data_IF_843151301097
#
_entry.id   IF_843151301097
#
_cell.length_a   1.000
_cell.length_b   1.000
_cell.length_c   1.000
_cell.angle_alpha   90.00
_cell.angle_beta   90.00
_cell.angle_gamma   90.00
#
_symmetry.space_group_name_H-M   'P 1'
#
loop_
_entity.id
_entity.type
_entity.pdbx_description
1 polymer ?
#
# COMPACT_ATOMS: atom_id res chain seq x y z
N UNK A 1 -13.93 10.96 -12.02
CA UNK A 1 -13.36 10.90 -10.53
C UNK A 1 -11.75 10.56 -10.43
N UNK A 2 -11.36 11.32 -10.75
CA UNK A 2 -9.71 11.08 -10.69
C UNK A 2 -9.07 10.87 -8.99
N UNK A 3 -9.45 9.72 -8.60
CA UNK A 3 -8.14 9.68 -7.30
C UNK A 3 -7.47 9.47 -7.23
N UNK A 4 -6.01 10.44 -7.31
CA UNK A 4 -5.11 10.27 -7.38
C UNK A 4 -4.05 8.64 -6.69
N UNK A 5 -3.72 8.10 -7.72
CA UNK A 5 -2.70 6.78 -7.07
C UNK A 5 -2.52 6.78 -6.13
N UNK A 6 -2.88 6.27 -4.95
CA UNK A 6 -1.99 6.51 -3.23
C UNK A 6 -0.62 5.97 -3.45
N UNK A 7 0.00 6.91 -3.07
CA UNK A 7 1.49 6.61 -2.53
C UNK A 7 1.80 5.91 -1.89
N UNK A 8 1.53 4.03 -2.32
CA UNK A 8 2.06 3.45 -1.82
C UNK A 8 3.40 2.76 -1.75
N UNK A 9 4.48 3.18 -1.75
CA UNK A 9 5.76 3.00 -1.88
C UNK A 9 6.56 4.00 -1.21
N UNK A 10 7.55 3.59 -0.56
CA UNK A 10 8.93 4.93 -0.52
C UNK A 10 9.77 4.28 -1.60
N UNK A 11 9.39 5.47 -2.27
CA UNK A 11 10.38 5.62 -3.96
C UNK A 11 12.05 5.35 -3.22
N UNK A 12 12.61 4.32 -3.74
CA UNK A 12 14.23 5.31 -3.27
C UNK A 12 15.45 6.00 -3.24
N UNK A 13 14.64 7.14 -3.65
CA UNK A 13 15.11 8.46 -3.49
C UNK A 13 14.69 9.79 -3.04
N UNK A 14 13.66 9.65 -2.32
CA UNK A 14 13.30 10.58 -1.25
C UNK A 14 14.07 10.74 0.12
N UNK A 15 13.70 11.91 0.33
CA UNK A 15 14.06 11.95 2.17
C UNK A 15 13.77 11.54 2.86
N UNK A 16 14.13 10.61 3.52
CA UNK A 16 13.34 9.59 4.80
C UNK A 16 12.33 10.47 5.75
N UNK A 17 12.45 11.74 6.58
CA UNK A 17 11.83 12.58 6.88
C UNK A 17 10.64 12.81 6.14
N UNK A 18 10.49 12.69 4.87
CA UNK A 18 8.95 13.46 3.99
C UNK A 18 8.15 11.78 4.27
N UNK A 19 8.61 10.47 4.28
CA UNK A 19 7.92 9.65 4.24
C UNK A 19 7.57 9.51 6.00
N UNK A 20 8.68 9.95 6.93
CA UNK A 20 7.75 9.96 8.87
C UNK A 20 6.62 10.86 8.47
N UNK A 21 6.77 11.65 8.09
CA UNK A 21 5.31 12.40 8.32
C UNK A 21 4.47 12.39 7.60
N UNK A 22 4.60 11.81 6.35
CA UNK A 22 3.38 10.90 5.12
C UNK A 22 2.87 9.81 6.14
N UNK A 23 3.55 8.95 6.83
CA UNK A 23 2.97 7.86 7.85
C UNK A 23 2.42 7.90 9.09
N UNK A 24 2.54 9.27 9.42
CA UNK A 24 1.31 10.12 10.28
C UNK A 24 0.32 9.97 10.25
N UNK A 25 0.10 9.99 8.63
CA UNK A 25 -1.30 10.42 8.49
C UNK A 25 -2.14 9.21 7.78
N UNK A 26 -1.52 7.85 7.97
CA UNK A 26 -2.26 7.11 7.80
C UNK A 26 -2.36 6.07 8.50
N UNK A 27 -3.43 5.65 9.03
CA UNK A 27 -4.14 5.11 10.30
C UNK A 27 -3.38 3.79 10.60
N UNK A 28 -2.20 3.16 9.94
CA UNK A 28 -1.62 2.27 10.21
C UNK A 28 -0.30 3.26 10.76
N UNK A 29 0.00 4.15 10.90
CA UNK A 29 1.13 5.10 11.35
C UNK A 29 2.65 5.19 10.31
N UNK A 30 2.56 4.06 9.56
CA UNK A 30 3.53 4.11 8.46
C UNK A 30 3.21 3.88 6.95
N UNK A 31 4.37 3.80 6.06
CA UNK A 31 4.37 3.70 4.96
C UNK A 31 4.26 2.26 4.64
N UNK A 32 3.79 2.07 4.03
CA UNK A 32 3.78 0.28 3.28
C UNK A 32 5.27 0.21 2.42
N UNK A 33 5.50 -0.68 2.88
CA UNK A 33 6.98 -1.07 2.55
C UNK A 33 6.85 -2.71 1.15
N UNK A 34 7.46 -2.98 0.12
CA UNK A 34 7.66 -4.23 -0.74
C UNK A 34 7.03 -5.26 0.41
N UNK A 35 7.23 -5.54 1.83
CA UNK A 35 7.05 -6.46 2.39
C UNK A 35 5.90 -7.01 3.54
N UNK A 36 5.10 -5.10 2.86
CA UNK A 36 3.74 -5.81 2.94
C UNK A 36 3.03 -6.21 1.78
N UNK A 37 3.27 -5.77 0.63
CA UNK A 37 2.42 -6.31 -0.03
C UNK A 37 2.82 -8.01 -0.82
N UNK A 38 3.76 -8.08 -0.67
CA UNK A 38 4.39 -9.16 -1.12
C UNK A 38 3.99 -10.88 -0.63
N UNK A 39 2.86 -10.83 0.86
CA UNK A 39 1.93 -11.73 0.79
C UNK A 39 0.89 -11.80 0.33
N UNK A 40 -0.06 -11.00 -0.55
CA UNK A 40 -1.04 -10.96 -0.92
C UNK A 40 -0.58 -11.36 -3.08
N UNK A 41 0.30 -11.11 -2.73
CA UNK A 41 1.02 -11.43 -4.19
C UNK A 41 0.76 -12.54 -4.43
N UNK A 42 1.67 -13.39 -3.24
CA UNK A 42 1.43 -14.55 -3.40
C UNK A 42 0.52 -15.36 -3.34
N UNK A 43 -1.01 -14.75 -2.17
CA UNK A 43 -2.02 -15.42 -1.66
C UNK A 43 -2.77 -15.55 -3.18
N UNK A 44 -2.21 -14.26 -4.37
CA UNK A 44 -3.52 -14.52 -5.77
C UNK A 44 -2.40 -15.30 -6.56
N UNK A 45 -1.18 -15.39 -6.59
CA UNK A 45 -0.65 -16.48 -7.37
C UNK A 45 -1.20 -18.05 -7.17
N UNK A 46 -1.10 -17.96 -6.01
CA UNK A 46 -1.23 -19.34 -5.21
C UNK A 46 -2.68 -19.94 -5.76
N UNK A 47 -3.48 -19.10 -5.73
CA UNK A 47 -5.19 -19.50 -6.03
C UNK A 47 -5.74 -19.48 -7.49
N UNK A 48 -6.37 -20.26 -8.13
CA UNK A 48 -6.68 -20.40 -9.19
C UNK A 48 -7.99 -20.59 -9.44
N UNK A 49 -8.76 -19.89 -8.36
CA UNK A 49 -9.86 -19.63 -8.51
C UNK A 49 -10.54 -18.60 -8.57
N UNK A 50 -9.81 -17.53 -7.85
CA UNK A 50 -9.78 -16.11 -7.47
C UNK A 50 -9.47 -15.14 -8.87
N UNK A 51 -10.20 -14.58 -9.33
CA UNK A 51 -9.77 -13.37 -10.80
C UNK A 51 -10.83 -12.31 -10.86
N UNK A 52 -10.41 -11.02 -11.40
CA UNK A 52 -11.22 -10.01 -11.34
C UNK A 52 -11.01 -9.02 -10.10
N UNK A 53 -10.50 -9.75 -9.23
CA UNK A 53 -10.59 -8.86 -7.58
C UNK A 53 -9.32 -8.08 -7.78
N UNK A 54 -9.68 -7.07 -6.97
CA UNK A 54 -8.61 -5.52 -6.62
C UNK A 54 -8.67 -5.29 -5.03
N UNK A 55 -7.75 -6.11 -4.28
CA UNK A 55 -6.94 -5.99 -3.01
C UNK A 55 -6.23 -4.72 -3.01
N UNK A 56 -7.13 -3.93 -1.59
CA UNK A 56 -6.22 -2.44 -1.69
C UNK A 56 -5.36 -2.88 0.17
N UNK A 57 -4.16 -2.30 -0.42
CA UNK A 57 -2.97 -2.38 0.77
C UNK A 57 -2.80 -1.31 1.04
N UNK A 58 -3.38 -0.41 1.49
CA UNK A 58 -3.06 1.04 2.02
C UNK A 58 -2.74 1.72 3.23
N UNK A 59 -2.89 0.71 4.39
CA UNK A 59 -2.97 0.70 5.92
C UNK A 59 -4.18 1.94 6.31
N UNK A 60 -5.21 1.32 5.92
CA UNK A 60 -6.78 1.67 6.31
C UNK A 60 -7.09 3.17 5.50
N UNK A 61 -6.22 3.41 4.54
CA UNK A 61 -6.96 5.08 4.35
C UNK A 61 -7.71 5.14 3.66
N UNK A 62 -8.27 4.19 2.87
CA UNK A 62 -10.07 4.04 2.58
C UNK A 62 -11.01 3.96 3.71
N UNK A 63 -10.73 3.77 5.15
CA UNK A 63 -11.70 3.84 5.86
C UNK A 63 -11.73 4.66 7.15
N UNK A 64 -10.87 6.14 6.31
CA UNK A 64 -10.98 7.57 6.79
C UNK A 64 -11.46 8.19 6.28
#
# INVERSE_FOLDING_TARGET
MQGAPARLFAGAGQPRRHFDQMGASIPAGRIATPADVAPVYLYLLENDFMTGETIHIDGGQRLV
#
